data_IF_412324455881
#
_entry.id   IF_412324455881
#
_cell.length_a   1.000
_cell.length_b   1.000
_cell.length_c   1.000
_cell.angle_alpha   90.00
_cell.angle_beta   90.00
_cell.angle_gamma   90.00
#
_symmetry.space_group_name_H-M   'P 1'
#
loop_
_entity.id
_entity.type
_entity.pdbx_description
1 polymer ?
#
# COMPACT_ATOMS: atom_id res chain seq x y z
N UNK A 1 12.05 -11.49 -4.83
CA UNK A 1 11.25 -10.94 -4.12
C UNK A 1 11.83 -12.22 -3.06
N UNK A 2 11.51 -12.07 -1.99
CA UNK A 2 12.11 -12.86 -0.92
C UNK A 2 11.04 -13.98 -0.70
N UNK A 3 11.64 -14.99 -0.29
CA UNK A 3 10.81 -16.31 0.37
C UNK A 3 10.01 -15.56 1.49
N UNK A 4 9.99 -14.80 2.34
CA UNK A 4 9.80 -14.27 3.35
C UNK A 4 8.33 -13.14 3.14
N UNK A 5 8.65 -12.47 2.08
CA UNK A 5 7.58 -11.40 1.57
C UNK A 5 6.61 -12.18 0.73
N UNK A 6 7.00 -13.48 0.32
CA UNK A 6 6.24 -14.25 -0.62
C UNK A 6 5.18 -14.65 0.60
N UNK A 7 5.74 -14.80 1.79
CA UNK A 7 4.59 -15.53 2.96
C UNK A 7 3.54 -14.12 3.25
N UNK A 8 4.75 -13.30 3.20
CA UNK A 8 3.47 -12.32 4.11
C UNK A 8 2.53 -11.62 2.73
N UNK A 9 2.84 -11.63 1.57
CA UNK A 9 1.81 -11.28 0.64
C UNK A 9 1.26 -12.07 0.07
N UNK A 10 1.02 -13.27 -0.19
CA UNK A 10 0.33 -14.42 -0.44
C UNK A 10 -1.56 -14.47 -0.06
N UNK A 11 -1.45 -14.54 0.99
CA UNK A 11 -2.48 -14.55 2.13
C UNK A 11 -3.13 -13.27 0.96
N UNK A 12 -2.97 -12.11 0.87
CA UNK A 12 -3.50 -10.36 0.81
C UNK A 12 -4.06 -10.57 -0.92
N UNK A 13 -2.87 -11.47 -1.32
CA UNK A 13 -3.03 -11.65 -3.35
C UNK A 13 -4.04 -12.58 -3.53
N UNK A 14 -4.18 -13.64 -3.01
CA UNK A 14 -4.09 -15.35 -3.29
C UNK A 14 -5.55 -15.04 -4.41
N UNK A 15 -6.60 -14.05 -4.25
CA UNK A 15 -8.03 -13.39 -4.61
C UNK A 15 -7.78 -12.40 -5.69
N UNK A 16 -6.97 -11.52 -6.03
CA UNK A 16 -6.75 -10.76 -6.80
C UNK A 16 -6.40 -11.21 -8.47
N UNK A 17 -7.11 -10.75 -9.29
CA UNK A 17 -7.01 -11.58 -10.80
C UNK A 17 -4.94 -11.31 -11.48
N UNK A 18 -4.77 -12.40 -12.30
CA UNK A 18 -3.48 -12.59 -12.33
C UNK A 18 -2.79 -11.45 -13.13
N UNK A 19 -3.71 -10.59 -13.24
CA UNK A 19 -2.73 -9.11 -13.97
C UNK A 19 -2.73 -8.09 -12.75
N UNK A 20 -3.56 -8.01 -12.17
CA UNK A 20 -3.73 -7.04 -10.69
C UNK A 20 -2.71 -7.80 -9.54
N UNK A 21 -2.33 -8.83 -9.12
CA UNK A 21 -1.27 -9.49 -8.73
C UNK A 21 0.23 -9.26 -9.00
N UNK A 22 0.06 -9.46 -10.65
CA UNK A 22 1.56 -9.28 -11.31
C UNK A 22 2.03 -7.73 -10.84
N UNK A 23 0.84 -6.73 -10.87
CA UNK A 23 0.85 -5.42 -10.48
C UNK A 23 1.97 -5.31 -9.37
N UNK A 24 1.30 -5.56 -8.24
CA UNK A 24 0.95 -5.37 -7.34
C UNK A 24 2.68 -6.00 -6.64
N UNK A 25 2.34 -7.37 -6.87
CA UNK A 25 4.21 -8.25 -6.97
C UNK A 25 5.14 -7.45 -7.35
N UNK A 26 5.27 -6.76 -8.59
CA UNK A 26 6.29 -5.97 -9.38
C UNK A 26 6.50 -5.03 -8.41
N UNK A 27 6.13 -4.14 -7.83
CA UNK A 27 5.62 -2.99 -6.71
C UNK A 27 6.27 -3.33 -5.43
N UNK A 28 6.32 -4.56 -4.92
CA UNK A 28 6.68 -4.95 -3.98
C UNK A 28 8.15 -4.93 -4.28
N UNK A 29 8.19 -5.86 -5.12
CA UNK A 29 9.88 -6.13 -5.75
C UNK A 29 10.81 -5.13 -6.05
N UNK A 30 10.43 -4.14 -6.05
CA UNK A 30 10.38 -2.57 -6.66
C UNK A 30 11.12 -2.18 -4.76
N UNK A 31 10.26 -1.97 -4.49
CA UNK A 31 10.38 -1.40 -3.18
C UNK A 31 11.33 -2.24 -2.20
N UNK A 32 11.35 -3.56 -2.14
CA UNK A 32 12.76 -4.21 -1.60
C UNK A 32 13.75 -4.13 -2.34
N UNK A 33 14.25 -4.33 -3.63
CA UNK A 33 14.98 -3.85 -4.31
C UNK A 33 15.94 -2.34 -3.50
N UNK A 34 14.75 -1.46 -3.86
CA UNK A 34 14.92 0.25 -3.53
C UNK A 34 15.41 -0.16 -2.28
N UNK A 35 14.78 -0.61 -0.95
CA UNK A 35 15.42 -0.94 0.45
C UNK A 35 16.69 -1.35 0.75
N UNK A 36 17.19 -2.28 -0.22
CA UNK A 36 18.36 -3.10 -0.43
C UNK A 36 19.79 -2.05 -0.58
N UNK A 37 18.90 -1.72 -1.59
CA UNK A 37 20.14 -0.25 -2.47
C UNK A 37 20.38 1.06 -1.55
N UNK A 38 19.34 1.23 -0.47
CA UNK A 38 19.24 2.14 0.27
C UNK A 38 19.95 1.74 1.64
N UNK A 39 19.70 0.93 2.15
CA UNK A 39 20.44 -0.03 3.10
C UNK A 39 22.01 -0.36 2.81
N UNK A 40 22.72 -0.22 1.95
CA UNK A 40 23.86 -1.02 1.51
C UNK A 40 24.24 0.36 1.20
N UNK A 41 23.60 1.57 1.10
CA UNK A 41 24.58 3.09 1.14
C UNK A 41 24.44 3.57 2.51
N UNK A 42 23.88 3.22 3.43
CA UNK A 42 24.04 3.31 4.63
C UNK A 42 23.12 4.92 4.47
N UNK A 43 22.13 4.41 4.25
CA UNK A 43 20.45 5.78 4.20
C UNK A 43 20.38 6.03 5.45
N UNK A 44 20.26 7.69 6.22
CA UNK A 44 20.37 8.33 7.18
C UNK A 44 19.06 7.73 7.82
N UNK A 45 18.25 7.52 6.91
CA UNK A 45 16.48 7.25 7.10
C UNK A 45 16.72 5.97 7.65
N UNK A 46 17.09 4.82 6.58
CA UNK A 46 17.03 3.48 6.81
C UNK A 46 17.61 3.54 8.19
N UNK A 47 18.60 3.87 8.68
CA UNK A 47 19.70 3.38 9.70
C UNK A 47 18.92 4.04 11.14
N UNK A 48 18.34 5.52 10.98
CA UNK A 48 17.29 5.57 12.38
C UNK A 48 16.26 4.90 12.54
N UNK A 49 15.68 4.74 11.49
CA UNK A 49 14.13 3.38 11.94
C UNK A 49 14.30 2.40 12.42
N UNK A 50 15.61 1.89 11.86
CA UNK A 50 16.25 0.44 12.48
C UNK A 50 16.59 0.58 13.70
N UNK A 51 17.28 1.75 14.24
CA UNK A 51 17.37 1.78 15.56
C UNK A 51 16.65 2.13 16.28
N UNK A 52 15.11 2.75 15.92
CA UNK A 52 14.33 2.58 16.18
C UNK A 52 12.73 1.48 16.23
N UNK A 53 13.20 0.21 16.21
CA UNK A 53 13.11 -0.87 16.44
C UNK A 53 12.26 -1.31 15.09
N UNK A 54 12.18 -0.82 13.72
CA UNK A 54 11.65 -0.57 12.19
C UNK A 54 12.46 -2.01 11.93
N UNK A 55 11.89 -3.67 12.09
CA UNK A 55 13.08 -4.45 11.28
C UNK A 55 12.40 -4.36 9.35
N UNK A 56 13.22 -5.03 8.66
CA UNK A 56 12.69 -5.42 7.69
C UNK A 56 11.95 -6.03 7.25
N UNK A 57 11.42 -7.43 8.06
CA UNK A 57 9.99 -7.92 8.22
C UNK A 57 8.90 -6.48 7.79
N UNK A 58 8.78 -5.98 8.77
CA UNK A 58 8.14 -5.09 9.39
C UNK A 58 8.13 -3.85 8.35
N UNK A 59 8.72 -3.53 7.74
CA UNK A 59 8.87 -2.39 6.26
C UNK A 59 7.85 -3.49 5.15
N UNK A 60 8.52 -4.86 5.02
CA UNK A 60 7.96 -5.72 3.93
C UNK A 60 6.17 -5.50 4.30
N UNK A 61 5.80 -6.10 5.61
CA UNK A 61 4.38 -6.06 5.71
C UNK A 61 3.89 -4.49 5.26
N UNK A 62 4.66 -3.44 5.40
CA UNK A 62 4.17 -1.80 4.89
C UNK A 62 4.56 -1.64 3.30
N UNK A 63 5.10 -2.51 3.01
CA UNK A 63 5.03 -2.67 1.59
C UNK A 63 4.40 -3.16 0.81
N UNK A 64 3.76 -4.01 1.23
CA UNK A 64 2.73 -4.88 0.48
C UNK A 64 0.98 -4.26 0.79
N UNK A 65 0.96 -3.73 2.28
CA UNK A 65 -0.14 -2.74 2.29
C UNK A 65 -0.05 -1.68 1.45
N UNK A 66 1.09 -1.21 1.19
CA UNK A 66 1.06 0.13 0.23
C UNK A 66 0.85 -0.38 -1.08
N UNK A 67 1.19 -1.70 -1.51
CA UNK A 67 0.87 -1.93 -3.12
C UNK A 67 -0.73 -2.36 -3.20
N UNK A 68 -0.48 -2.90 -2.36
CA UNK A 68 -2.13 -3.11 -2.60
C UNK A 68 -3.12 -2.05 -2.51
N UNK A 69 -2.95 -0.97 -1.62
CA UNK A 69 -3.78 0.16 -1.62
C UNK A 69 -3.52 0.98 -3.19
N UNK A 70 -2.48 1.37 -3.19
CA UNK A 70 -1.94 1.93 -4.71
C UNK A 70 -2.43 1.19 -5.64
N UNK A 71 -2.61 -0.09 -5.96
CA UNK A 71 -2.49 -1.05 -7.29
C UNK A 71 -4.13 -1.01 -7.51
N UNK A 72 -4.89 -1.44 -6.05
CA UNK A 72 -6.13 -1.90 -6.03
C UNK A 72 -7.07 -0.92 -5.03
N UNK A 73 -7.04 -0.85 -4.00
CA UNK A 73 -7.78 -0.35 -3.35
C UNK A 73 -8.20 1.44 -3.84
N UNK A 74 -7.10 2.07 -4.12
CA UNK A 74 -7.19 3.52 -4.13
C UNK A 74 -7.75 4.15 -5.40
N UNK A 75 -7.60 3.28 -6.57
CA UNK A 75 -8.12 3.11 -8.10
C UNK A 75 -9.67 3.09 -7.87
N UNK A 76 -9.71 2.09 -7.05
CA UNK A 76 -11.15 1.66 -6.94
C UNK A 76 -11.90 2.63 -6.20
N UNK A 77 -11.71 2.99 -5.03
CA UNK A 77 -11.82 4.19 -4.55
C UNK A 77 -12.45 5.13 -5.09
N UNK A 78 -11.35 5.51 -6.27
CA UNK A 78 -11.55 6.93 -7.38
C UNK A 78 -13.00 6.58 -7.91
N UNK A 79 -12.62 5.27 -8.55
CA UNK A 79 -13.75 5.14 -9.65
C UNK A 79 -14.98 5.07 -8.82
N UNK A 80 -15.40 4.59 -7.82
CA UNK A 80 -16.22 4.50 -6.93
C UNK A 80 -17.17 5.77 -6.11
N UNK A 81 -16.50 7.20 -6.47
CA UNK A 81 -16.85 8.48 -6.19
C UNK A 81 -17.42 8.90 -7.22
N UNK A 82 -17.10 8.41 -8.52
CA UNK A 82 -17.86 9.42 -9.80
C UNK A 82 -19.46 8.98 -9.24
N UNK A 83 -19.96 10.27 -9.07
CA UNK A 83 -21.81 10.06 -9.51
C UNK A 83 -22.79 11.30 -8.43
N UNK A 84 -22.78 12.24 -8.54
CA UNK A 84 -24.41 12.29 -9.49
C UNK A 84 -23.83 13.17 -10.56
N UNK A 85 -22.91 14.19 -10.75
CA UNK A 85 -22.62 15.24 -11.55
C UNK A 85 -21.21 15.50 -12.56
N UNK A 86 -21.04 13.86 -13.12
CA UNK A 86 -19.53 14.56 -13.39
C UNK A 86 -19.15 12.60 -13.97
N UNK A 87 -18.81 12.72 -14.88
CA UNK A 87 -17.65 11.87 -16.36
C UNK A 87 -18.61 10.56 -15.93
N UNK A 88 -18.46 10.10 -15.20
CA UNK A 88 -18.57 8.78 -14.45
C UNK A 88 -20.01 7.99 -14.67
N UNK A 89 -21.11 8.74 -14.57
CA UNK A 89 -22.53 8.81 -14.60
C UNK A 89 -23.12 8.43 -16.23
N UNK A 90 -22.14 8.54 -17.29
CA UNK A 90 -22.62 8.17 -18.87
C UNK A 90 -21.50 7.62 -19.23
N UNK A 91 -20.18 6.96 -18.65
CA UNK A 91 -19.40 6.06 -19.20
C UNK A 91 -18.80 5.10 -18.13
N UNK A 92 -19.17 4.08 -18.57
CA UNK A 92 -18.70 3.37 -16.98
C UNK A 92 -17.21 3.10 -17.12
N UNK A 93 -16.42 3.48 -16.44
CA UNK A 93 -15.09 3.16 -16.06
C UNK A 93 -14.99 1.52 -15.41
N UNK A 94 -14.08 1.14 -16.72
CA UNK A 94 -13.30 -0.10 -16.53
C UNK A 94 -12.55 0.04 -15.56
N UNK A 95 -12.07 -1.50 -14.70
CA UNK A 95 -10.81 -1.74 -14.27
C UNK A 95 -10.46 -2.84 -14.30
N UNK A 96 -9.89 -3.32 -15.24
CA UNK A 96 -10.31 -4.89 -16.00
C UNK A 96 -11.21 -5.19 -16.08
N UNK A 97 -12.00 -6.37 -15.88
CA UNK A 97 -13.04 -6.89 -16.04
C UNK A 97 -14.30 -6.26 -15.65
N UNK A 98 -14.29 -5.87 -14.32
CA UNK A 98 -15.29 -4.88 -13.62
C UNK A 98 -15.57 -4.04 -13.87
N UNK A 99 -17.28 -4.14 -13.67
CA UNK A 99 -18.53 -2.54 -14.30
C UNK A 99 -18.29 -1.97 -12.38
N UNK A 100 -18.02 -0.67 -12.47
CA UNK A 100 -18.66 -0.18 -11.28
C UNK A 100 -20.21 0.14 -11.22
N UNK A 101 -20.91 -0.65 -10.55
CA UNK A 101 -22.17 0.27 -9.71
C UNK A 101 -22.64 0.75 -8.56
N UNK A 102 -23.44 1.46 -8.60
CA UNK A 102 -23.65 1.74 -7.02
C UNK A 102 -23.71 0.82 -5.89
N UNK A 103 -24.10 -0.67 -6.29
CA UNK A 103 -23.82 -1.90 -5.00
C UNK A 103 -22.45 -1.92 -4.82
N UNK A 104 -21.50 -2.02 -6.08
CA UNK A 104 -20.20 -1.96 -6.03
C UNK A 104 -19.70 -1.11 -5.16
N UNK A 105 -20.23 -0.03 -5.28
CA UNK A 105 -19.55 1.10 -4.54
C UNK A 105 -19.50 0.80 -2.81
N UNK A 106 -20.60 0.48 -2.50
CA UNK A 106 -20.91 0.11 -1.32
C UNK A 106 -19.81 -0.74 -0.73
N UNK A 107 -19.83 -1.84 -1.70
CA UNK A 107 -18.90 -3.26 -0.97
C UNK A 107 -17.15 -2.07 -1.16
N UNK A 108 -17.29 -1.51 -2.09
CA UNK A 108 -15.72 -1.03 -2.06
C UNK A 108 -15.44 0.06 -0.54
N UNK A 109 -16.44 0.21 -0.22
CA UNK A 109 -16.25 1.50 0.79
C UNK A 109 -16.09 0.14 2.37
N UNK A 110 -17.20 -0.89 2.43
CA UNK A 110 -16.53 -1.65 3.54
C UNK A 110 -15.49 -1.92 3.38
N UNK A 111 -15.15 -2.36 2.38
CA UNK A 111 -13.68 -3.45 2.03
C UNK A 111 -12.69 -2.44 2.37
N UNK A 112 -12.55 -0.98 1.67
CA UNK A 112 -11.67 -0.41 2.49
C UNK A 112 -11.64 0.50 3.78
N UNK A 113 -12.91 0.05 4.73
CA UNK A 113 -12.90 0.30 5.88
C UNK A 113 -12.08 -0.77 6.59
N UNK A 114 -12.03 -1.58 6.65
CA UNK A 114 -11.91 -2.97 7.12
C UNK A 114 -10.21 -3.10 6.51
N UNK A 115 -9.88 -2.66 5.21
CA UNK A 115 -7.94 -2.83 5.01
C UNK A 115 -7.96 -1.78 5.84
N UNK A 116 -8.37 -0.32 5.77
CA UNK A 116 -7.50 0.91 6.97
C UNK A 116 -7.78 0.61 8.51
N UNK A 117 -8.85 -0.13 8.96
CA UNK A 117 -8.77 -1.22 10.49
C UNK A 117 -7.36 -2.15 10.76
N UNK A 118 -6.78 -3.07 9.14
CA UNK A 118 -6.11 -3.59 9.69
C UNK A 118 -4.79 -3.02 9.76
N UNK A 119 -4.57 -1.91 8.76
CA UNK A 119 -3.49 -0.84 9.03
C UNK A 119 -2.94 -0.15 10.91
N UNK A 120 -4.54 0.15 10.94
CA UNK A 120 -4.59 0.82 12.59
C UNK A 120 -4.07 -0.27 13.29
N UNK A 121 -4.67 -1.70 13.68
CA UNK A 121 -4.22 -2.80 14.15
C UNK A 121 -2.67 -2.64 14.38
N UNK A 122 -1.90 -3.20 13.04
CA UNK A 122 -0.61 -3.44 12.97
C UNK A 122 -0.02 -2.04 13.25
N UNK A 123 -0.35 -0.72 13.91
CA UNK A 123 0.20 0.54 14.31
C UNK A 123 0.91 0.69 13.38
N UNK A 124 0.67 1.21 12.30
CA UNK A 124 0.72 1.40 10.88
C UNK A 124 0.01 3.08 10.48
N UNK A 125 0.43 4.04 10.30
CA UNK A 125 -0.18 5.14 9.66
C UNK A 125 -0.66 5.38 8.24
N UNK A 126 -1.60 5.76 8.21
CA UNK A 126 -2.89 5.52 6.85
C UNK A 126 -2.30 5.89 5.50
N UNK A 127 -1.48 7.36 6.00
CA UNK A 127 -0.86 8.45 5.48
C UNK A 127 0.60 7.31 4.75
N UNK A 128 0.81 6.57 5.08
CA UNK A 128 2.11 6.18 4.68
C UNK A 128 1.47 5.01 3.52
N UNK A 129 0.35 4.47 3.17
CA UNK A 129 -0.48 3.97 2.26
C UNK A 129 -0.15 4.84 0.58
N UNK A 130 0.03 6.59 0.48
CA UNK A 130 -0.02 7.28 -0.11
C UNK A 130 1.52 7.67 -0.86
N UNK A 131 2.30 7.11 0.13
CA UNK A 131 3.90 6.72 -0.41
C UNK A 131 3.80 6.45 -1.71
N UNK A 132 4.84 6.79 -2.68
CA UNK A 132 5.03 6.20 -4.25
C UNK A 132 5.97 5.33 -4.09
N UNK A 133 6.91 5.65 -3.46
CA UNK A 133 8.56 4.84 -3.49
C UNK A 133 9.02 4.52 -2.57
N UNK A 134 10.05 3.30 -2.21
CA UNK A 134 10.63 3.07 -0.61
C UNK A 134 11.07 4.40 -0.28
N UNK A 135 11.95 5.05 -0.80
CA UNK A 135 12.08 6.41 -0.32
C UNK A 135 11.14 7.28 0.42
N UNK A 136 10.40 7.64 -0.21
CA UNK A 136 8.98 7.76 0.30
C UNK A 136 8.44 7.08 1.60
N UNK A 137 8.26 6.31 1.83
CA UNK A 137 7.73 5.15 2.86
C UNK A 137 9.27 5.03 3.91
N UNK A 138 10.03 5.09 3.51
CA UNK A 138 11.16 5.08 4.75
C UNK A 138 11.57 6.70 5.48
N UNK A 139 10.96 7.69 4.48
CA UNK A 139 11.06 8.85 4.70
C UNK A 139 9.74 9.32 5.76
N UNK A 140 8.75 8.76 5.24
CA UNK A 140 7.43 9.05 6.64
C UNK A 140 7.76 8.18 7.36
N UNK A 141 8.19 7.08 7.46
CA UNK A 141 8.21 6.66 8.71
C UNK A 141 9.16 7.06 9.71
N UNK A 142 10.45 7.50 9.28
CA UNK A 142 11.34 8.29 9.98
C UNK A 142 11.16 9.64 10.42
N UNK A 143 10.17 10.40 9.45
CA UNK A 143 10.01 11.44 10.04
C UNK A 143 8.69 11.99 11.08
N UNK A 144 7.82 10.29 11.24
CA UNK A 144 6.68 9.81 12.19
C UNK A 144 7.80 9.74 13.21
N UNK A 145 8.84 9.01 13.13
CA UNK A 145 9.72 8.48 14.87
C UNK A 145 10.76 9.69 15.35
N UNK A 146 11.43 10.32 14.32
CA UNK A 146 11.24 11.75 14.92
C UNK A 146 10.69 12.66 15.63
N UNK A 147 9.26 12.84 15.06
CA UNK A 147 8.20 13.31 15.39
C UNK A 147 7.77 12.98 17.25
N UNK A 148 8.13 11.71 17.61
CA UNK A 148 8.27 10.98 19.12
C UNK A 148 8.95 11.36 19.44
N UNK A 149 10.28 11.53 19.37
CA UNK A 149 11.35 11.37 20.01
C UNK A 149 11.16 13.21 21.01
N UNK A 150 10.96 13.92 19.57
CA UNK A 150 10.66 15.58 20.32
C UNK A 150 9.99 15.60 21.11
N UNK A 151 8.46 15.11 21.20
CA UNK A 151 7.61 15.00 22.28
C UNK A 151 7.66 14.12 23.50
#
# INVERSE_FOLDING_TARGET
MTPSVRRIADPVLRSLDARVRRGVLRRIDAMERELAFLAGREDENVSFIRRRGWSDERLQVLFVLNSVYQQVLGPIQAAAKAGPEGLGSTIPVRHGTATFSRKTAGNVQVALKDFLVMVDMLKLQQSWLHSNTCGDVVFAVASFERTLERG
#
